data_IF_130420253978
#
_entry.id   IF_130420253978
#
_cell.length_a   1.000
_cell.length_b   1.000
_cell.length_c   1.000
_cell.angle_alpha   90.00
_cell.angle_beta   90.00
_cell.angle_gamma   90.00
#
_symmetry.space_group_name_H-M   'P 1'
#
loop_
_entity.id
_entity.type
_entity.pdbx_description
1 polymer ?
#
# COMPACT_ATOMS: atom_id res chain seq x y z
N UNK A 1 9.78 -9.12 -17.78
CA UNK A 1 9.29 -10.79 -17.44
C UNK A 1 9.21 -11.05 -16.15
N UNK A 2 10.50 -11.02 -15.48
CA UNK A 2 10.75 -10.84 -14.17
C UNK A 2 9.88 -10.70 -13.31
N UNK A 3 10.33 -8.56 -13.59
CA UNK A 3 9.43 -7.85 -12.31
C UNK A 3 7.64 -8.25 -12.46
N UNK A 4 7.00 -8.92 -13.33
CA UNK A 4 5.34 -8.95 -13.37
C UNK A 4 5.49 -10.16 -12.47
N UNK A 5 6.40 -11.33 -12.86
CA UNK A 5 5.98 -12.96 -11.89
C UNK A 5 6.30 -12.60 -10.17
N UNK A 6 7.41 -11.69 -10.10
CA UNK A 6 7.67 -11.51 -8.80
C UNK A 6 6.75 -10.61 -7.83
N UNK A 7 5.87 -9.74 -8.86
CA UNK A 7 4.99 -8.71 -7.76
C UNK A 7 3.55 -9.26 -7.95
N UNK A 8 3.63 -10.52 -8.99
CA UNK A 8 2.56 -11.44 -8.30
C UNK A 8 2.48 -12.51 -7.61
N UNK A 9 3.73 -13.06 -7.11
CA UNK A 9 3.83 -13.56 -6.14
C UNK A 9 4.00 -13.30 -4.85
N UNK A 10 4.67 -11.95 -4.46
CA UNK A 10 4.57 -11.12 -3.71
C UNK A 10 3.23 -10.69 -3.55
N UNK A 11 2.04 -10.43 -4.24
CA UNK A 11 1.36 -10.35 -4.00
C UNK A 11 -0.07 -11.34 -3.43
N UNK A 12 0.34 -12.66 -4.04
CA UNK A 12 -0.18 -13.86 -3.55
C UNK A 12 0.49 -14.37 -2.03
N UNK A 13 1.68 -13.96 -2.10
CA UNK A 13 2.64 -14.43 -0.32
C UNK A 13 1.53 -13.21 0.69
N UNK A 14 1.42 -12.27 0.49
CA UNK A 14 1.32 -11.58 1.16
C UNK A 14 -0.70 -11.93 1.63
N UNK A 15 -1.24 -12.47 0.28
CA UNK A 15 -2.44 -12.43 0.49
C UNK A 15 -3.07 -13.94 1.82
N UNK A 16 -2.03 -14.74 1.61
CA UNK A 16 -2.65 -15.95 2.24
C UNK A 16 -2.31 -15.73 3.61
N UNK A 17 -2.35 -14.72 4.69
CA UNK A 17 -2.18 -14.35 6.00
C UNK A 17 -1.18 -15.22 6.72
N UNK A 18 -0.16 -15.63 5.70
CA UNK A 18 0.69 -16.75 6.56
C UNK A 18 2.42 -15.56 7.14
N UNK A 19 2.51 -15.49 8.27
CA UNK A 19 3.39 -14.55 8.45
C UNK A 19 5.03 -15.66 8.63
N UNK A 20 5.09 -16.62 7.80
CA UNK A 20 6.07 -16.60 7.46
C UNK A 20 6.84 -16.65 6.21
N UNK A 21 5.50 -16.04 5.76
CA UNK A 21 5.92 -15.99 4.05
C UNK A 21 6.18 -14.29 3.98
N UNK A 22 6.36 -13.43 4.75
CA UNK A 22 6.17 -11.85 4.95
C UNK A 22 8.21 -11.95 4.37
N UNK A 23 8.74 -13.13 5.10
CA UNK A 23 10.16 -12.90 4.64
C UNK A 23 9.93 -12.75 3.29
N UNK A 24 9.66 -13.77 3.08
CA UNK A 24 10.01 -14.30 1.43
C UNK A 24 9.31 -13.40 0.17
N UNK A 25 8.10 -12.70 0.81
CA UNK A 25 7.45 -11.59 0.09
C UNK A 25 7.85 -10.16 -0.10
N UNK A 26 9.06 -9.75 1.31
CA UNK A 26 10.06 -8.75 1.18
C UNK A 26 10.81 -8.63 0.62
N UNK A 27 11.47 -9.62 0.29
CA UNK A 27 12.82 -10.23 -0.60
C UNK A 27 12.41 -9.89 -2.22
N UNK A 28 11.00 -10.70 -2.31
CA UNK A 28 11.04 -10.67 -3.82
C UNK A 28 10.48 -9.36 -4.19
N UNK A 29 9.52 -8.59 -3.09
CA UNK A 29 9.32 -7.10 -3.53
C UNK A 29 10.61 -5.90 -3.81
N UNK A 30 11.19 -6.12 -2.91
CA UNK A 30 12.89 -5.66 -3.19
C UNK A 30 13.40 -5.81 -4.52
N UNK A 31 13.48 -7.28 -4.83
CA UNK A 31 13.91 -7.24 -6.32
C UNK A 31 13.45 -7.03 -7.37
N UNK A 32 11.91 -6.85 -7.49
CA UNK A 32 10.69 -6.41 -8.60
C UNK A 32 10.85 -4.54 -7.86
N UNK A 33 11.14 -4.09 -7.22
CA UNK A 33 11.28 -3.01 -6.97
C UNK A 33 12.47 -2.31 -7.77
N UNK A 34 13.46 -2.71 -8.34
CA UNK A 34 14.69 -2.61 -9.06
C UNK A 34 14.27 -2.22 -10.29
N UNK A 35 13.20 -2.87 -10.75
CA UNK A 35 12.77 -2.56 -12.34
C UNK A 35 10.73 -1.64 -11.78
N UNK A 36 10.62 -1.27 -10.94
CA UNK A 36 9.36 -0.45 -10.63
C UNK A 36 9.45 0.77 -10.49
N UNK A 37 8.42 0.80 -11.62
CA UNK A 37 8.81 2.64 -12.04
C UNK A 37 7.26 3.35 -11.62
N UNK A 38 6.39 2.20 -11.01
CA UNK A 38 5.12 2.65 -10.38
C UNK A 38 4.99 2.67 -9.16
N UNK A 39 5.93 2.71 -8.38
CA UNK A 39 5.83 2.59 -6.63
C UNK A 39 5.09 1.58 -6.39
N UNK A 40 4.91 0.48 -7.11
CA UNK A 40 3.80 -0.97 -6.59
C UNK A 40 4.48 -1.11 -5.61
N UNK A 41 5.91 -1.80 -5.88
CA UNK A 41 7.14 -2.44 -4.84
C UNK A 41 6.67 -1.67 -3.73
N UNK A 42 6.92 -0.41 -3.29
CA UNK A 42 7.40 0.33 -2.36
C UNK A 42 6.00 0.15 -1.18
N UNK A 43 4.60 0.17 -2.10
CA UNK A 43 3.60 0.07 -1.16
C UNK A 43 3.13 -0.94 -1.11
N UNK A 44 3.37 -2.43 -1.38
CA UNK A 44 3.49 -3.28 -0.78
C UNK A 44 4.00 -4.03 0.49
N UNK A 45 5.65 -3.31 0.20
CA UNK A 45 6.41 -3.09 1.41
C UNK A 45 6.02 -2.59 2.67
N UNK A 46 5.14 -1.61 2.08
CA UNK A 46 4.71 -0.65 3.12
C UNK A 46 3.40 -1.51 3.96
N UNK A 47 2.21 -2.12 2.98
CA UNK A 47 1.13 -2.88 3.79
C UNK A 47 1.51 -4.25 4.46
N UNK A 48 2.75 -4.36 4.36
CA UNK A 48 3.98 -5.70 4.54
C UNK A 48 3.89 -5.05 6.08
N UNK A 49 4.74 -4.44 6.10
CA UNK A 49 5.25 -3.60 7.45
C UNK A 49 3.82 -3.18 8.31
N UNK A 50 3.06 -2.71 8.05
CA UNK A 50 1.66 -2.93 8.60
C UNK A 50 1.02 -3.70 9.39
N UNK A 51 1.02 -4.85 8.46
CA UNK A 51 0.53 -5.91 9.13
C UNK A 51 1.34 -6.93 10.43
N UNK A 52 3.05 -6.41 9.96
CA UNK A 52 3.94 -6.45 10.68
C UNK A 52 3.72 -5.89 11.98
N UNK A 53 2.76 -4.73 12.42
CA UNK A 53 2.83 -3.82 13.20
C UNK A 53 4.48 -3.18 13.31
N UNK A 54 5.03 -3.27 12.42
CA UNK A 54 6.67 -2.96 12.54
C UNK A 54 6.73 -1.52 12.66
N UNK A 55 7.51 -0.88 12.75
CA UNK A 55 8.25 0.86 12.40
C UNK A 55 7.44 1.73 11.81
N UNK A 56 6.39 2.49 12.10
CA UNK A 56 5.51 3.83 11.26
C UNK A 56 6.45 4.72 10.99
N UNK A 57 8.03 4.82 11.00
CA UNK A 57 8.76 6.11 10.16
C UNK A 57 8.57 5.34 8.85
N UNK A 58 9.41 3.99 8.81
CA UNK A 58 9.81 3.16 7.78
C UNK A 58 8.57 3.12 6.80
N UNK A 59 7.55 2.48 7.31
CA UNK A 59 6.00 2.72 6.58
C UNK A 59 5.80 4.29 5.84
N UNK A 60 6.34 5.53 6.25
CA UNK A 60 5.34 6.43 5.92
C UNK A 60 6.76 7.12 5.08
N UNK A 61 8.03 6.20 4.71
CA UNK A 61 9.30 6.68 4.11
C UNK A 61 8.85 6.16 2.72
N UNK A 62 8.49 4.98 2.80
CA UNK A 62 8.06 3.64 1.84
C UNK A 62 6.75 4.25 1.07
N UNK A 63 6.17 4.77 1.43
CA UNK A 63 4.77 5.41 1.24
C UNK A 63 4.79 6.71 0.13
N UNK A 64 5.96 7.52 1.02
CA UNK A 64 6.45 9.14 0.55
C UNK A 64 6.75 8.47 -1.14
N UNK A 65 8.09 7.65 -0.99
CA UNK A 65 8.74 6.99 -2.15
C UNK A 65 7.42 6.43 -3.53
N UNK A 66 6.59 5.57 -3.00
CA UNK A 66 5.55 5.11 -3.99
C UNK A 66 4.55 6.59 -4.03
N UNK A 67 4.35 7.34 -3.32
CA UNK A 67 3.37 8.67 -3.73
C UNK A 67 4.53 9.60 -5.10
N UNK A 68 6.16 9.82 -5.01
CA UNK A 68 6.31 10.44 -5.39
C UNK A 68 6.34 9.72 -6.82
N UNK A 69 6.11 8.35 -6.89
CA UNK A 69 5.67 7.78 -8.28
C UNK A 69 4.54 7.82 -8.77
N UNK A 70 3.18 8.81 -7.93
CA UNK A 70 2.37 8.57 -8.35
C UNK A 70 0.89 7.39 -8.21
N UNK A 71 1.51 6.46 -7.13
CA UNK A 71 0.71 5.42 -7.02
C UNK A 71 -0.45 5.86 -6.19
N UNK A 72 -2.15 5.65 -6.91
CA UNK A 72 -2.84 6.51 -5.96
C UNK A 72 -3.49 5.69 -4.56
N UNK A 73 -2.91 4.24 -4.61
CA UNK A 73 -2.92 3.78 -2.96
C UNK A 73 -1.80 3.83 -2.24
N UNK A 74 -0.74 4.85 -2.29
CA UNK A 74 0.10 4.89 -1.52
C UNK A 74 0.03 6.27 -1.13
N UNK A 75 -0.58 6.94 -2.16
CA UNK A 75 -1.31 8.76 -1.42
C UNK A 75 -2.49 8.66 -0.62
N UNK A 76 -3.46 7.69 -1.35
CA UNK A 76 -4.17 7.32 -0.11
C UNK A 76 -4.13 6.87 1.29
N UNK A 77 -3.22 5.44 1.26
CA UNK A 77 -2.72 4.93 2.40
C UNK A 77 -1.91 6.56 3.10
N UNK A 78 -0.79 7.07 2.49
CA UNK A 78 -0.09 7.61 3.00
C UNK A 78 -0.83 9.08 3.96
N UNK A 79 -1.87 9.49 2.78
CA UNK A 79 -2.45 10.82 3.95
C UNK A 79 -3.38 10.12 4.77
N UNK A 80 -3.83 8.60 5.28
CA UNK A 80 -4.18 8.52 6.25
C UNK A 80 -3.91 8.41 7.11
N UNK A 81 -2.22 7.74 6.92
CA UNK A 81 -1.26 7.68 7.93
C UNK A 81 -0.93 9.24 8.81
N UNK A 82 -1.08 10.40 7.99
CA UNK A 82 -0.88 11.41 8.91
C UNK A 82 -1.60 12.16 8.99
N UNK A 83 -3.11 11.48 8.91
CA UNK A 83 -4.56 12.25 9.27
C UNK A 83 -4.35 12.55 10.65
N UNK A 84 -3.61 12.46 11.84
CA UNK A 84 -3.51 12.29 12.96
C UNK A 84 -2.41 13.37 13.51
N UNK A 85 -1.03 12.78 12.91
CA UNK A 85 0.17 13.45 13.04
C UNK A 85 0.69 14.75 12.69
N UNK A 86 0.39 14.56 10.89
CA UNK A 86 0.51 15.69 10.20
C UNK A 86 -0.59 15.85 9.26
N UNK A 87 -2.14 17.05 10.18
CA UNK A 87 -2.99 17.05 9.44
C UNK A 87 -2.67 18.05 8.23
N UNK A 88 -2.22 18.43 8.14
CA UNK A 88 -1.51 19.39 6.56
C UNK A 88 -1.17 18.70 5.98
N UNK A 89 -0.20 17.65 5.78
CA UNK A 89 0.55 16.85 4.88
C UNK A 89 -0.31 15.81 4.43
N UNK A 90 -1.58 15.17 5.30
CA UNK A 90 -2.40 14.70 4.93
C UNK A 90 -3.75 15.23 3.90
N UNK A 91 -3.94 16.96 3.73
CA UNK A 91 -4.64 17.40 3.33
C UNK A 91 -4.08 17.77 1.84
N UNK A 92 -2.81 17.50 1.75
CA UNK A 92 -1.87 17.98 0.84
C UNK A 92 -1.95 16.46 -0.04
N UNK A 93 -1.86 15.37 0.27
CA UNK A 93 -1.92 14.09 -0.36
C UNK A 93 -3.65 13.61 -0.45
N UNK A 94 -4.30 14.13 -0.53
CA UNK A 94 -5.90 14.14 -0.56
C UNK A 94 -6.11 15.15 -1.83
N UNK A 95 -5.30 16.23 -1.57
CA UNK A 95 -5.45 17.06 -3.13
C UNK A 95 -4.43 16.49 -4.33
N UNK A 96 -3.39 15.91 -3.99
CA UNK A 96 -2.62 15.36 -4.53
C UNK A 96 -3.06 13.89 -5.67
N UNK A 97 -4.10 13.38 -4.89
CA UNK A 97 -4.84 12.30 -4.89
C UNK A 97 -5.78 12.77 -6.13
N UNK A 98 -6.17 13.48 -5.93
CA UNK A 98 -7.87 14.43 -6.73
C UNK A 98 -7.26 15.49 -8.18
N UNK A 99 -5.73 15.12 -8.17
CA UNK A 99 -5.08 15.30 -9.39
C UNK A 99 -4.92 14.23 -10.30
N UNK A 100 -4.80 12.75 -9.95
CA UNK A 100 -4.51 11.67 -10.44
C UNK A 100 -5.34 11.64 -11.38
N UNK A 101 -5.20 10.96 -12.73
CA UNK A 101 -6.40 10.47 -13.90
C UNK A 101 -6.91 9.59 -13.48
N UNK A 102 -6.69 9.04 -12.50
CA UNK A 102 -7.87 7.96 -12.34
C UNK A 102 -9.19 8.25 -11.25
N UNK A 103 -8.76 9.61 -10.48
CA UNK A 103 -9.66 9.79 -9.93
C UNK A 103 -10.08 11.26 -10.42
N UNK A 104 -9.97 11.48 -11.67
CA UNK A 104 -10.84 12.63 -12.72
C UNK A 104 -11.43 11.35 -13.44
N UNK A 105 -10.85 10.21 -13.50
CA UNK A 105 -11.56 9.13 -14.53
C UNK A 105 -12.94 8.49 -13.46
N UNK A 106 -13.08 9.01 -12.54
CA UNK A 106 -14.12 8.28 -11.55
C UNK A 106 -13.75 6.96 -10.64
N UNK A 107 -12.54 6.21 -11.12
CA UNK A 107 -12.41 5.15 -10.65
C UNK A 107 -10.88 4.85 -10.65
N UNK A 108 -10.30 4.06 -9.17
CA UNK A 108 -10.90 4.21 -7.98
C UNK A 108 -10.87 5.92 -7.45
N UNK A 109 -12.59 6.21 -6.55
CA UNK A 109 -12.28 7.40 -6.30
C UNK A 109 -11.02 7.49 -4.73
N UNK A 110 -10.69 8.38 -3.97
CA UNK A 110 -10.29 8.40 -3.00
C UNK A 110 -10.82 7.67 -1.87
N UNK A 111 -12.22 7.57 -1.63
CA UNK A 111 -12.57 6.60 -0.40
C UNK A 111 -12.80 5.45 -0.62
N UNK A 112 -12.83 4.70 -2.45
CA UNK A 112 -12.78 3.22 -2.74
C UNK A 112 -11.29 2.69 -2.68
N UNK A 113 -10.13 3.62 -2.89
CA UNK A 113 -8.90 3.71 -2.66
C UNK A 113 -8.57 2.96 -0.86
N UNK A 114 -8.85 3.63 -0.08
CA UNK A 114 -9.37 3.08 1.63
C UNK A 114 -10.01 2.08 1.72
N UNK A 115 -10.75 1.85 0.61
CA UNK A 115 -11.31 0.62 1.02
C UNK A 115 -10.59 -0.73 0.49
N UNK A 116 -10.05 -0.20 -0.86
CA UNK A 116 -8.85 -1.54 -1.19
C UNK A 116 -8.22 -1.79 -0.08
N UNK A 117 -7.29 -0.79 0.27
CA UNK A 117 -6.21 -0.74 1.36
C UNK A 117 -6.15 -1.66 2.80
N UNK A 118 -8.12 -1.06 3.12
CA UNK A 118 -8.19 -1.58 4.23
C UNK A 118 -8.53 -3.03 4.02
N UNK A 119 -8.68 -3.91 3.00
CA UNK A 119 -8.80 -5.25 2.69
C UNK A 119 -7.08 -5.87 2.64
N UNK A 120 -5.94 -4.82 2.12
CA UNK A 120 -4.88 -5.25 1.99
C UNK A 120 -4.19 -5.17 3.39
N UNK A 121 -4.37 -4.56 4.17
CA UNK A 121 -3.79 -4.40 5.66
C UNK A 121 -4.56 -5.28 6.84
N UNK A 122 -5.49 -5.81 6.02
CA UNK A 122 -6.50 -6.54 7.20
C UNK A 122 -6.46 -8.20 7.02
N UNK A 123 -5.92 -8.66 7.91
CA UNK A 123 -5.67 -10.11 6.94
C UNK A 123 -6.98 -10.88 7.24
N UNK A 124 -7.58 -11.58 6.18
CA UNK A 124 -8.95 -12.53 5.70
C UNK A 124 -9.30 -13.32 6.72
N UNK A 125 -8.55 -13.79 7.93
CA UNK A 125 -9.23 -14.29 9.09
C UNK A 125 -10.06 -13.43 9.99
N UNK A 126 -9.51 -12.04 9.99
CA UNK A 126 -10.21 -11.20 10.91
C UNK A 126 -11.20 -10.46 10.28
N UNK A 127 -11.49 -10.66 9.66
CA UNK A 127 -12.86 -10.36 8.40
C UNK A 127 -13.85 -10.63 8.83
N UNK A 128 -14.01 -11.72 9.42
CA UNK A 128 -15.29 -12.80 9.71
C UNK A 128 -15.77 -12.71 11.36
N UNK A 129 -14.81 -12.30 11.89
CA UNK A 129 -15.26 -12.20 13.32
C UNK A 129 -15.65 -10.55 13.68
N UNK A 130 -16.44 -9.51 12.41
CA UNK A 130 -16.94 -8.63 12.56
C UNK A 130 -18.35 -8.00 12.48
N UNK A 131 -18.48 -9.72 12.31
CA UNK A 131 -20.01 -9.95 11.96
C UNK A 131 -21.07 -10.92 13.12
N UNK A 132 -20.74 -10.51 14.08
CA UNK A 132 -21.67 -11.75 14.92
C UNK A 132 -22.29 -10.82 16.11
#
# INVERSE_FOLDING_TARGET
>A
MLYQNDMLQAKLLISEDNRENYELAEAILRRAGLDDASGEAEFYEAVLLIRQQADQDRVIDLLQTAAKNKHPLAIALLSQQLSISDPKLSQHYQAEYAELDVAKSGYPSFTQALVVIRGLVIPPAQTTAATQ
#
